data_IF_942485584649
#
_entry.id   IF_942485584649
#
_cell.length_a   1.000
_cell.length_b   1.000
_cell.length_c   1.000
_cell.angle_alpha   90.00
_cell.angle_beta   90.00
_cell.angle_gamma   90.00
#
_symmetry.space_group_name_H-M   'P 1'
#
loop_
_entity.id
_entity.type
_entity.pdbx_description
1 polymer ?
#
# COMPACT_ATOMS: atom_id res chain seq x y z
N UNK A 1 12.89 -16.67 -7.32
CA UNK A 1 11.74 -15.96 -7.14
C UNK A 1 10.90 -15.83 -8.51
N UNK A 2 9.89 -16.21 -8.97
CA UNK A 2 9.21 -16.32 -10.00
C UNK A 2 8.53 -14.71 -9.31
N UNK A 3 8.49 -13.66 -10.27
CA UNK A 3 8.07 -12.65 -9.86
C UNK A 3 6.66 -12.47 -9.87
N UNK A 4 6.22 -13.20 -10.62
CA UNK A 4 4.80 -13.66 -10.79
C UNK A 4 3.97 -14.97 -10.03
N UNK A 5 4.33 -15.51 -8.67
CA UNK A 5 3.83 -16.13 -7.67
C UNK A 5 2.30 -15.63 -7.34
N UNK A 6 0.93 -16.05 -8.10
CA UNK A 6 -0.43 -16.13 -7.95
C UNK A 6 -0.91 -15.93 -6.43
N UNK A 7 -0.21 -16.85 -6.07
CA UNK A 7 -0.50 -16.71 -4.28
C UNK A 7 -0.67 -15.66 -3.40
N UNK A 8 0.87 -15.38 -4.03
CA UNK A 8 1.84 -14.46 -2.76
C UNK A 8 0.74 -13.14 -3.33
N UNK A 9 -0.04 -12.47 -4.78
CA UNK A 9 -0.45 -11.79 -4.22
C UNK A 9 -2.21 -11.71 -4.04
N UNK A 10 -2.50 -12.94 -4.20
CA UNK A 10 -4.28 -12.84 -4.26
C UNK A 10 -3.96 -13.35 -1.96
N UNK A 11 -2.97 -13.45 -1.23
CA UNK A 11 -2.64 -13.28 -0.12
C UNK A 11 -2.32 -11.84 -0.10
N UNK A 12 -2.19 -11.04 -0.45
CA UNK A 12 -1.91 -9.42 0.29
C UNK A 12 -3.74 -8.88 -0.37
N UNK A 13 -3.97 -8.87 -1.65
CA UNK A 13 -5.48 -8.50 -1.75
C UNK A 13 -6.35 -9.34 -1.17
N UNK A 14 -6.47 -10.42 -0.40
CA UNK A 14 -7.01 -10.85 0.82
C UNK A 14 -7.02 -10.35 2.52
N UNK A 15 -5.69 -9.91 2.61
CA UNK A 15 -4.85 -9.40 3.78
C UNK A 15 -5.65 -7.76 3.48
N UNK A 16 -5.72 -7.01 2.81
CA UNK A 16 -6.25 -5.81 2.38
C UNK A 16 -7.71 -6.00 2.80
N UNK A 17 -8.19 -6.85 2.10
CA UNK A 17 -9.56 -6.93 1.86
C UNK A 17 -10.58 -7.27 3.38
N UNK A 18 -9.93 -7.97 3.42
CA UNK A 18 -9.92 -8.58 5.30
C UNK A 18 -9.59 -7.73 6.39
N UNK A 19 -8.96 -6.36 6.37
CA UNK A 19 -8.58 -5.50 7.14
C UNK A 19 -9.55 -4.03 7.06
N UNK A 20 -9.49 -3.76 8.80
CA UNK A 20 -9.95 -2.20 8.28
C UNK A 20 -8.89 -1.21 8.36
N UNK A 21 -8.83 -0.06 7.04
CA UNK A 21 -7.88 0.71 7.02
C UNK A 21 -8.18 1.76 7.89
N UNK A 22 -7.26 2.38 8.76
CA UNK A 22 -6.95 3.67 9.54
C UNK A 22 -6.17 4.49 8.55
N UNK A 23 -6.82 5.58 8.98
CA UNK A 23 -5.89 6.51 7.94
C UNK A 23 -5.43 7.64 9.09
N UNK A 24 -4.19 7.83 9.20
CA UNK A 24 -3.54 8.84 10.27
C UNK A 24 -2.90 10.05 9.49
N UNK A 25 -3.04 10.31 8.72
CA UNK A 25 -2.47 10.95 8.02
C UNK A 25 -3.06 11.52 6.38
N UNK A 26 -3.79 12.20 6.82
CA UNK A 26 -5.08 12.61 5.45
C UNK A 26 -3.90 12.79 4.13
N UNK A 27 -4.01 12.97 3.03
CA UNK A 27 -3.48 13.51 2.23
C UNK A 27 -3.62 15.36 2.13
N UNK A 28 -2.44 16.01 2.27
CA UNK A 28 -2.09 17.20 1.78
C UNK A 28 -1.36 16.98 3.35
N UNK A 29 -1.48 16.31 4.64
CA UNK A 29 -0.77 16.62 5.93
C UNK A 29 0.75 16.61 5.52
N UNK A 30 1.37 17.30 6.81
CA UNK A 30 2.85 17.67 6.41
C UNK A 30 2.64 16.78 7.94
N UNK A 31 4.06 16.23 7.50
CA UNK A 31 4.83 15.11 8.25
C UNK A 31 5.61 15.49 9.54
N UNK A 32 4.94 14.87 10.61
CA UNK A 32 5.31 15.62 12.14
C UNK A 32 6.72 16.35 12.45
N UNK A 33 7.82 15.61 11.95
CA UNK A 33 9.14 15.93 12.13
C UNK A 33 9.67 16.32 10.80
N UNK A 34 9.04 16.48 9.73
CA UNK A 34 9.39 17.35 8.46
C UNK A 34 8.78 18.02 7.74
N UNK A 35 7.89 19.01 8.62
CA UNK A 35 7.02 19.88 7.84
C UNK A 35 6.69 20.27 6.77
N UNK A 36 8.22 20.45 6.05
CA UNK A 36 8.24 20.43 4.13
C UNK A 36 8.01 19.14 3.66
N UNK A 37 7.74 18.24 4.03
CA UNK A 37 7.72 16.46 3.58
C UNK A 37 5.70 16.45 3.64
N UNK A 38 5.18 16.63 2.80
CA UNK A 38 3.86 16.50 2.60
C UNK A 38 3.55 15.08 2.39
N UNK A 39 2.38 14.45 2.41
CA UNK A 39 2.11 13.03 2.25
C UNK A 39 0.80 13.41 0.77
N UNK A 40 1.72 12.68 -0.04
CA UNK A 40 0.90 12.96 -1.12
C UNK A 40 -0.50 12.21 -2.07
N UNK A 41 -0.81 11.39 -1.04
CA UNK A 41 -1.75 10.60 -0.46
C UNK A 41 -2.07 10.08 0.95
N UNK A 42 -3.44 9.79 1.10
CA UNK A 42 -3.65 9.00 2.50
C UNK A 42 -2.62 7.57 3.20
N UNK A 43 -1.58 8.08 3.91
CA UNK A 43 -1.32 7.42 4.89
C UNK A 43 -2.08 6.63 6.37
N UNK A 44 -1.66 5.30 6.20
CA UNK A 44 -2.42 5.05 7.05
C UNK A 44 -1.64 3.65 7.88
N UNK A 45 -2.76 2.71 8.70
CA UNK A 45 -2.13 1.12 8.85
C UNK A 45 -3.46 0.31 9.09
N UNK A 46 -3.10 -0.96 8.60
CA UNK A 46 -4.26 -1.89 8.76
C UNK A 46 -4.91 -2.55 9.83
N UNK A 47 -5.16 -2.27 10.55
CA UNK A 47 -6.18 -2.14 12.00
C UNK A 47 -5.63 -3.99 11.95
N UNK A 48 -5.10 -4.55 13.37
CA UNK A 48 -5.15 -5.58 13.62
C UNK A 48 -3.85 -6.39 13.19
N UNK A 49 -3.03 -5.79 12.18
CA UNK A 49 -1.91 -6.92 11.60
C UNK A 49 -0.78 -6.08 13.04
N UNK A 50 0.49 -6.52 12.48
CA UNK A 50 1.61 -6.37 13.33
C UNK A 50 2.53 -5.85 12.40
N UNK A 51 3.17 -4.92 12.57
CA UNK A 51 4.89 -4.75 11.90
C UNK A 51 5.76 -4.89 12.62
N UNK A 52 7.01 -4.56 12.06
CA UNK A 52 8.17 -4.70 12.76
C UNK A 52 8.53 -3.95 14.00
N UNK A 53 7.47 -3.02 14.19
CA UNK A 53 7.57 -1.88 15.21
C UNK A 53 6.54 -1.88 16.21
N UNK A 54 5.82 -3.13 15.70
CA UNK A 54 4.21 -3.60 17.01
C UNK A 54 3.35 -2.48 16.63
N UNK A 55 3.36 -1.45 15.29
CA UNK A 55 1.96 -1.49 14.95
C UNK A 55 1.25 -2.11 13.88
N UNK A 56 0.46 -1.38 13.35
CA UNK A 56 0.05 -1.95 11.98
C UNK A 56 1.00 -1.94 10.85
N UNK A 57 0.64 -2.58 9.63
CA UNK A 57 1.02 -2.14 8.41
C UNK A 57 0.54 -1.63 8.17
N UNK A 58 1.72 -0.06 7.48
CA UNK A 58 1.28 0.57 7.27
C UNK A 58 1.01 0.58 5.31
N UNK A 59 0.21 1.23 5.12
CA UNK A 59 -0.69 1.34 3.95
C UNK A 59 -0.54 2.97 3.42
N UNK A 60 -0.11 3.18 1.80
CA UNK A 60 -0.78 4.27 1.11
C UNK A 60 -2.35 3.92 0.46
N UNK A 61 -3.17 4.94 0.71
CA UNK A 61 -4.59 4.66 -0.26
C UNK A 61 -4.37 5.87 -1.17
N UNK A 62 -4.01 5.43 -2.28
CA UNK A 62 -4.39 6.22 -3.54
C UNK A 62 -5.68 6.31 -4.50
N UNK A 63 -6.06 7.66 -4.96
CA UNK A 63 -7.33 7.75 -5.55
C UNK A 63 -7.62 7.23 -7.28
N UNK A 64 -6.44 6.38 -7.41
CA UNK A 64 -6.37 6.12 -9.15
C UNK A 64 -7.93 5.40 -8.89
N UNK A 65 -7.71 4.96 -10.27
CA UNK A 65 -8.39 3.65 -10.79
C UNK A 65 -7.84 2.29 -10.80
N UNK A 66 -7.90 1.10 -10.31
CA UNK A 66 -7.12 -0.09 -10.34
C UNK A 66 -7.22 -0.17 -12.06
N UNK A 67 -6.22 0.51 -12.15
CA UNK A 67 -5.35 0.29 -13.73
C UNK A 67 -4.88 -1.33 -13.87
N UNK A 68 -5.30 -2.27 -14.46
CA UNK A 68 -4.16 -3.43 -14.15
C UNK A 68 -3.47 -3.59 -15.59
N UNK A 69 -2.38 -2.89 -15.29
CA UNK A 69 -0.99 -3.29 -16.46
C UNK A 69 -0.99 -4.14 -16.63
N UNK A 70 -1.10 -5.02 -17.63
CA UNK A 70 -0.61 -5.91 -18.38
C UNK A 70 0.96 -5.59 -18.62
N UNK A 71 1.64 -5.69 -17.82
CA UNK A 71 2.97 -5.29 -18.89
C UNK A 71 3.67 -6.35 -19.12
N UNK A 72 3.27 -6.60 -20.53
CA UNK A 72 4.02 -7.50 -21.89
C UNK A 72 5.28 -6.42 -21.94
N UNK A 73 6.37 -7.52 -21.46
CA UNK A 73 7.71 -6.87 -21.52
C UNK A 73 8.17 -7.12 -22.69
N UNK A 74 8.81 -6.17 -23.52
CA UNK A 74 8.74 -6.63 -24.98
C UNK A 74 9.92 -6.89 -25.84
N UNK A 75 11.04 -7.52 -25.23
CA UNK A 75 11.82 -7.81 -25.13
C UNK A 75 12.68 -9.51 -25.26
N UNK A 76 11.48 -10.54 -25.55
CA UNK A 76 11.85 -11.56 -25.60
C UNK A 76 10.87 -12.17 -26.89
N UNK A 77 12.02 -12.29 -27.83
CA UNK A 77 12.17 -12.77 -29.17
C UNK A 77 12.91 -13.35 -29.31
#
# INVERSE_FOLDING_TARGET
MNTFDPEFWNLLDELVHSSDIVIDRPKGSAHPRYPEQIYEADYGYLKGTASMDGGGIDVWVGTGEKKLTLSSVPWIS
#
